data_IF_946447117711
#
_entry.id   IF_946447117711
#
_cell.length_a   1.000
_cell.length_b   1.000
_cell.length_c   1.000
_cell.angle_alpha   90.00
_cell.angle_beta   90.00
_cell.angle_gamma   90.00
#
_symmetry.space_group_name_H-M   'P 1'
#
loop_
_entity.id
_entity.type
_entity.pdbx_description
1 polymer ?
#
# COMPACT_ATOMS: atom_id res chain seq x y z
N UNK A 1 9.24 25.63 7.03
CA UNK A 1 10.03 24.50 8.22
C UNK A 1 8.74 23.18 8.12
N UNK A 2 8.20 22.94 7.08
CA UNK A 2 7.08 21.52 7.12
C UNK A 2 6.93 20.47 8.40
N UNK A 3 6.01 20.62 8.87
CA UNK A 3 6.25 19.34 10.16
C UNK A 3 6.14 17.69 9.78
N UNK A 4 7.34 17.09 10.55
CA UNK A 4 7.17 15.69 10.61
C UNK A 4 5.76 14.94 10.46
N UNK A 5 4.72 15.52 10.19
CA UNK A 5 3.47 14.39 10.57
C UNK A 5 2.81 14.82 9.66
N UNK A 6 2.64 15.36 8.20
CA UNK A 6 1.93 15.11 7.07
C UNK A 6 1.98 14.02 6.26
N UNK A 7 3.15 13.51 5.91
CA UNK A 7 3.66 12.17 5.35
C UNK A 7 2.68 10.95 5.75
N UNK A 8 3.29 10.87 6.90
CA UNK A 8 2.19 9.71 7.19
C UNK A 8 0.47 9.90 7.58
N UNK A 9 -0.06 11.31 7.90
CA UNK A 9 -1.59 11.19 7.15
C UNK A 9 -2.34 10.88 5.82
N UNK A 10 -1.19 11.55 5.04
CA UNK A 10 -1.50 11.12 3.47
C UNK A 10 -1.23 9.41 3.16
N UNK A 11 0.02 9.05 3.73
CA UNK A 11 -0.16 7.77 3.85
C UNK A 11 -1.50 6.86 4.00
N UNK A 12 -1.55 7.29 5.42
CA UNK A 12 -3.06 6.95 5.98
C UNK A 12 -4.34 7.06 4.94
N UNK A 13 -4.59 7.95 4.20
CA UNK A 13 -5.61 8.59 3.73
C UNK A 13 -5.94 7.89 2.32
N UNK A 14 -4.35 7.05 1.77
CA UNK A 14 -4.14 6.62 0.55
C UNK A 14 -4.76 5.25 0.83
N UNK A 15 -3.90 4.78 1.74
CA UNK A 15 -4.52 3.52 2.25
C UNK A 15 -5.95 2.70 2.51
N UNK A 16 -6.29 3.71 3.20
CA UNK A 16 -7.65 3.59 3.28
C UNK A 16 -8.42 3.50 1.93
N UNK A 17 -8.57 4.43 1.27
CA UNK A 17 -8.57 4.52 0.21
C UNK A 17 -8.82 3.51 -0.58
N UNK A 18 -7.79 3.34 -1.00
CA UNK A 18 -7.16 1.58 -1.51
C UNK A 18 -7.90 0.66 -1.07
N UNK A 19 -8.42 0.70 0.38
CA UNK A 19 -8.89 -0.50 1.31
C UNK A 19 -10.05 0.04 0.50
N UNK A 20 -11.20 1.01 0.97
CA UNK A 20 -12.25 1.33 0.03
C UNK A 20 -12.67 0.71 -1.13
N UNK A 21 -12.02 0.95 -2.24
CA UNK A 21 -11.87 0.87 -3.78
C UNK A 21 -11.85 -0.91 -4.16
N UNK A 22 -10.91 -1.47 -2.85
CA UNK A 22 -10.85 -3.18 -3.15
C UNK A 22 -11.99 -3.17 -2.31
N UNK A 23 -12.77 -3.03 -1.67
CA UNK A 23 -14.08 -3.08 -1.19
C UNK A 23 -15.36 -2.99 -2.33
N UNK A 24 -15.21 -1.86 -3.04
CA UNK A 24 -16.10 -1.51 -3.91
C UNK A 24 -15.46 -2.48 -5.11
N UNK A 25 -14.89 -3.43 -5.41
CA UNK A 25 -14.27 -3.95 -6.40
C UNK A 25 -13.80 -3.48 -7.52
N UNK A 26 -13.21 -2.21 -7.20
CA UNK A 26 -12.76 -1.10 -8.41
C UNK A 26 -11.20 -1.14 -8.13
N UNK A 27 -10.68 -2.35 -9.25
CA UNK A 27 -9.33 -2.94 -9.27
C UNK A 27 -8.39 -2.15 -10.16
N UNK A 28 -9.30 -1.74 -11.32
CA UNK A 28 -8.40 -0.69 -11.88
C UNK A 28 -7.91 0.81 -10.64
N UNK A 29 -8.56 1.17 -10.22
CA UNK A 29 -8.49 2.43 -9.12
C UNK A 29 -7.23 1.57 -7.98
N UNK A 30 -7.74 0.64 -7.92
CA UNK A 30 -6.46 0.08 -6.47
C UNK A 30 -5.50 -0.36 -7.58
N UNK A 31 -5.42 -0.79 -9.20
CA UNK A 31 -3.97 -0.46 -9.51
C UNK A 31 -3.06 0.88 -10.16
N UNK A 32 -4.14 1.90 -10.03
CA UNK A 32 -3.77 3.51 -10.07
C UNK A 32 -2.70 3.41 -8.59
N UNK A 33 -3.64 3.48 -7.56
CA UNK A 33 -3.20 3.46 -5.67
C UNK A 33 -1.88 3.09 -5.46
N UNK A 34 -1.62 1.30 -5.89
CA UNK A 34 -0.44 1.06 -6.40
C UNK A 34 0.30 1.30 -6.88
N UNK A 35 0.26 1.25 -7.92
CA UNK A 35 1.44 2.69 -9.15
C UNK A 35 2.14 4.02 -8.18
N UNK A 36 0.86 4.68 -7.76
CA UNK A 36 1.22 5.73 -6.97
C UNK A 36 2.33 5.83 -5.66
N UNK A 37 1.95 5.02 -5.22
CA UNK A 37 2.83 4.13 -3.68
C UNK A 37 4.20 3.93 -4.10
N UNK A 38 4.33 2.39 -5.24
CA UNK A 38 5.35 2.71 -5.97
C UNK A 38 6.23 3.78 -6.49
N UNK A 39 5.58 4.49 -6.60
CA UNK A 39 6.59 5.94 -7.14
C UNK A 39 7.31 6.71 -6.03
N UNK A 40 5.95 6.97 -5.32
CA UNK A 40 6.30 7.70 -4.05
C UNK A 40 7.60 7.38 -3.23
N UNK A 41 7.31 5.59 -3.25
CA UNK A 41 8.36 4.73 -2.70
C UNK A 41 9.85 5.13 -3.40
N UNK A 42 9.77 5.18 -4.88
CA UNK A 42 10.95 5.35 -5.44
C UNK A 42 11.88 6.57 -5.18
N UNK A 43 10.79 7.98 -5.23
CA UNK A 43 10.76 8.70 -5.40
C UNK A 43 11.54 9.64 -4.19
N UNK A 44 10.37 9.12 -3.50
CA UNK A 44 10.57 9.89 -1.79
C UNK A 44 11.54 9.64 -0.91
N UNK A 45 11.98 10.55 -0.06
CA UNK A 45 12.92 10.62 1.10
C UNK A 45 12.85 9.75 2.03
N UNK A 46 13.10 9.85 2.66
CA UNK A 46 13.33 8.62 4.06
C UNK A 46 12.17 8.90 5.10
N UNK A 47 11.38 10.03 4.92
CA UNK A 47 10.09 9.93 6.00
C UNK A 47 8.94 9.46 4.99
N UNK A 48 8.87 9.57 3.52
CA UNK A 48 7.81 8.70 2.62
C UNK A 48 8.03 7.78 2.24
N UNK A 49 9.31 7.00 2.35
CA UNK A 49 9.39 5.54 2.55
C UNK A 49 9.04 4.98 4.02
N UNK A 50 9.50 5.31 4.83
CA UNK A 50 8.86 4.76 6.38
C UNK A 50 7.55 5.08 6.57
N UNK A 51 7.36 6.24 6.47
CA UNK A 51 5.49 6.20 6.36
C UNK A 51 4.61 4.85 4.87
N UNK A 52 5.78 4.65 4.23
CA UNK A 52 4.75 3.71 3.26
C UNK A 52 4.88 2.74 3.71
N UNK A 53 6.04 1.78 4.20
CA UNK A 53 6.59 0.56 4.96
C UNK A 53 5.61 0.43 6.29
N UNK A 54 5.67 1.37 6.83
CA UNK A 54 5.04 1.38 8.50
C UNK A 54 3.49 1.19 8.06
N UNK A 55 2.69 1.99 7.06
CA UNK A 55 1.33 2.06 7.19
C UNK A 55 0.87 0.91 6.09
N UNK A 56 1.12 1.92 4.46
CA UNK A 56 0.30 1.00 3.88
C UNK A 56 0.99 -0.49 3.45
N UNK A 57 2.15 -0.98 3.82
CA UNK A 57 2.49 -2.44 3.93
C UNK A 57 2.43 -2.99 4.74
N UNK A 58 2.21 -2.24 6.18
CA UNK A 58 1.57 -3.33 7.28
C UNK A 58 -0.05 -3.41 6.59
N UNK A 59 -0.77 -2.83 6.57
CA UNK A 59 -2.19 -2.53 5.88
C UNK A 59 -2.50 -3.81 4.79
N UNK A 60 -1.50 -3.97 4.13
CA UNK A 60 -1.83 -4.64 2.59
C UNK A 60 -2.62 -6.20 2.99
N UNK A 61 -2.02 -6.93 3.90
CA UNK A 61 -2.55 -8.16 4.48
C UNK A 61 -4.07 -7.84 5.24
N UNK A 62 -4.31 -7.13 5.95
CA UNK A 62 -5.55 -6.69 5.82
C UNK A 62 -6.48 -6.63 5.29
N UNK A 63 -6.12 -6.54 3.33
CA UNK A 63 -6.85 -6.14 2.24
C UNK A 63 -7.73 -7.31 1.96
N UNK A 64 -6.51 -8.96 2.06
CA UNK A 64 -7.60 -10.11 2.10
C UNK A 64 -8.53 -10.28 2.12
N UNK A 65 -8.99 -9.90 4.11
CA UNK A 65 -10.44 -9.73 4.54
C UNK A 65 -11.24 -9.12 3.58
N UNK A 66 -11.31 -7.85 2.93
CA UNK A 66 -12.32 -7.58 2.06
C UNK A 66 -12.64 -8.17 0.53
N UNK A 67 -11.85 -9.39 -0.11
CA UNK A 67 -12.17 -10.06 -1.22
C UNK A 67 -11.96 -11.05 -1.18
N UNK A 68 -12.43 -11.61 -2.49
CA UNK A 68 -12.21 -13.58 -2.24
C UNK A 68 -10.79 -13.70 -3.19
N UNK A 69 -10.42 -15.33 -3.15
CA UNK A 69 -9.15 -15.31 -3.22
C UNK A 69 -8.54 -15.41 -5.15
N UNK A 70 -9.44 -14.94 -5.47
CA UNK A 70 -9.76 -14.57 -7.30
C UNK A 70 -9.07 -13.32 -6.94
N UNK A 71 -9.83 -12.27 -6.49
CA UNK A 71 -9.91 -10.73 -6.69
C UNK A 71 -8.55 -10.26 -5.39
N UNK A 72 -8.07 -11.12 -4.73
CA UNK A 72 -7.02 -11.31 -3.82
C UNK A 72 -5.62 -11.03 -4.35
N UNK A 73 -5.72 -12.39 -5.30
CA UNK A 73 -4.50 -12.27 -6.32
C UNK A 73 -4.62 -11.19 -7.93
N UNK A 74 -5.37 -10.74 -7.77
CA UNK A 74 -5.25 -9.15 -8.76
C UNK A 74 -5.07 -8.28 -8.44
N UNK A 75 -5.31 -8.02 -6.72
CA UNK A 75 -4.70 -7.10 -5.75
C UNK A 75 -3.23 -7.14 -5.84
N UNK A 76 -2.65 -8.39 -5.43
CA UNK A 76 -1.42 -8.92 -5.29
C UNK A 76 -0.71 -9.00 -6.66
N UNK A 77 -1.42 -9.10 -7.79
CA UNK A 77 -0.41 -8.83 -8.85
C UNK A 77 -0.15 -7.49 -9.37
N UNK A 78 -1.36 -6.74 -8.47
CA UNK A 78 -0.80 -4.77 -8.63
C UNK A 78 0.49 -4.56 -8.15
N UNK A 79 0.75 -5.26 -7.03
CA UNK A 79 1.22 -4.46 -6.21
C UNK A 79 3.15 -4.71 -6.50
N UNK A 80 3.49 -3.45 -6.96
CA UNK A 80 4.89 -2.99 -7.14
C UNK A 80 5.94 -4.06 -6.62
N UNK A 81 6.69 -4.19 -7.33
CA UNK A 81 7.99 -5.18 -6.98
C UNK A 81 8.93 -4.99 -5.52
N UNK A 82 9.48 -3.79 -5.50
CA UNK A 82 9.77 -3.34 -4.41
C UNK A 82 9.03 -3.04 -2.97
N UNK A 83 7.88 -2.95 -3.52
CA UNK A 83 6.69 -3.28 -2.08
C UNK A 83 6.61 -4.25 -1.73
N UNK A 84 6.34 -5.55 -2.62
CA UNK A 84 6.08 -6.70 -2.59
C UNK A 84 7.43 -7.20 -1.99
N UNK A 85 8.00 -6.55 -2.03
CA UNK A 85 9.58 -7.68 -1.32
C UNK A 85 9.58 -7.08 0.06
N UNK A 86 9.24 -5.70 0.23
CA UNK A 86 8.77 -5.05 1.77
C UNK A 86 7.67 -6.10 2.18
N UNK A 87 6.54 -6.24 2.15
CA UNK A 87 5.58 -7.24 2.48
C UNK A 87 6.19 -8.40 2.64
N UNK A 88 7.06 -8.93 1.82
CA UNK A 88 7.47 -10.59 1.79
C UNK A 88 8.61 -10.61 3.08
N UNK A 89 9.33 -9.44 3.82
CA UNK A 89 9.88 -9.43 4.37
C UNK A 89 9.49 -9.17 5.45
N UNK A 90 8.26 -8.23 5.75
CA UNK A 90 7.53 -8.27 6.92
C UNK A 90 7.07 -9.83 7.77
N UNK A 91 5.98 -10.00 7.22
CA UNK A 91 5.08 -11.79 7.19
C UNK A 91 5.92 -12.56 7.26
N UNK A 92 7.53 -12.72 6.89
CA UNK A 92 8.67 -14.04 6.61
C UNK A 92 9.09 -13.73 8.07
N UNK A 93 9.40 -12.81 8.72
CA UNK A 93 9.80 -12.13 9.93
C UNK A 93 9.26 -12.98 11.20
N UNK A 94 9.47 -14.08 12.19
CA UNK A 94 8.99 -14.82 13.11
C UNK A 94 8.41 -13.94 13.76
#
# INVERSE_FOLDING_TARGET
MFSQQEMPALIQLLTDFTKRMALEHDFQTVRKCMTLMGRLYEKGNMQTRNAIENIFIYSFSTMMCSCNIVEWKVIRAAMPEPLYALYVQQVSKP
#
